data_IF_062822422059
#
_entry.id   IF_062822422059
#
_cell.length_a   1.000
_cell.length_b   1.000
_cell.length_c   1.000
_cell.angle_alpha   90.00
_cell.angle_beta   90.00
_cell.angle_gamma   90.00
#
_symmetry.space_group_name_H-M   'P 1'
#
loop_
_entity.id
_entity.type
_entity.pdbx_description
1 polymer ?
#
# COMPACT_ATOMS: atom_id res chain seq x y z
N UNK A 1 12.47 19.04 3.18
CA UNK A 1 14.05 18.82 2.99
C UNK A 1 13.96 17.65 2.11
N UNK A 2 12.92 17.24 1.34
CA UNK A 2 13.56 16.41 0.27
C UNK A 2 13.77 17.51 -1.35
N UNK A 3 14.00 18.89 -1.08
CA UNK A 3 14.17 19.71 -2.10
C UNK A 3 15.65 20.09 -2.09
N UNK A 4 16.53 19.29 -0.85
CA UNK A 4 18.16 19.87 -0.61
C UNK A 4 18.99 18.79 -0.76
N UNK A 5 18.67 17.47 -1.18
CA UNK A 5 19.25 16.43 -1.17
C UNK A 5 19.47 16.32 -3.07
N UNK A 6 20.68 16.70 -3.97
CA UNK A 6 20.53 16.28 -5.21
C UNK A 6 20.04 14.71 -5.14
N UNK A 7 18.92 14.75 -6.73
CA UNK A 7 18.66 13.71 -7.37
C UNK A 7 19.63 12.84 -7.58
N UNK A 8 20.04 11.45 -6.97
CA UNK A 8 20.76 10.42 -7.61
C UNK A 8 21.04 10.36 -8.90
N UNK A 9 22.25 10.21 -9.39
CA UNK A 9 22.71 9.65 -10.93
C UNK A 9 22.29 8.48 -11.11
N UNK A 10 22.74 8.03 -11.97
CA UNK A 10 22.25 6.67 -12.78
C UNK A 10 22.90 5.34 -11.91
N UNK A 11 24.45 5.78 -12.04
CA UNK A 11 25.50 4.56 -10.78
C UNK A 11 24.99 5.08 -9.34
N UNK A 12 24.84 5.88 -8.64
CA UNK A 12 24.19 6.43 -7.84
C UNK A 12 23.00 5.26 -7.14
N UNK A 13 22.44 5.54 -7.86
CA UNK A 13 20.71 4.78 -8.04
C UNK A 13 20.92 3.29 -7.59
N UNK A 14 22.29 2.90 -8.83
CA UNK A 14 22.26 1.43 -8.70
C UNK A 14 23.21 0.78 -7.53
N UNK A 15 23.85 2.01 -7.16
CA UNK A 15 24.94 1.66 -5.72
C UNK A 15 23.59 1.47 -4.72
N UNK A 16 23.02 2.44 -4.56
CA UNK A 16 21.73 2.61 -3.20
C UNK A 16 21.28 1.10 -3.61
N UNK A 17 20.58 0.68 -4.73
CA UNK A 17 19.96 -0.97 -4.85
C UNK A 17 20.59 -1.68 -4.92
N UNK A 18 21.86 -1.86 -4.68
CA UNK A 18 22.78 -3.15 -4.61
C UNK A 18 22.76 -2.95 -3.32
N UNK A 19 23.10 -2.61 -2.41
CA UNK A 19 23.14 -2.21 -0.87
C UNK A 19 22.03 -2.84 -0.27
N UNK A 20 20.51 -1.94 -1.01
CA UNK A 20 18.96 -2.63 -0.53
C UNK A 20 19.29 -3.82 -0.67
N UNK A 21 19.50 -4.52 -2.15
CA UNK A 21 19.73 -6.51 -2.38
C UNK A 21 20.55 -6.62 -1.37
N UNK A 22 22.01 -6.50 -0.91
CA UNK A 22 22.03 -6.76 0.00
C UNK A 22 22.15 -6.82 1.11
N UNK A 23 21.21 -6.20 1.66
CA UNK A 23 20.69 -5.78 3.05
C UNK A 23 19.22 -7.13 3.23
N UNK A 24 18.58 -7.02 2.45
CA UNK A 24 17.21 -7.66 2.09
C UNK A 24 17.54 -9.62 2.08
N UNK A 25 19.11 -9.58 0.95
CA UNK A 25 19.19 -11.11 1.17
C UNK A 25 19.83 -11.79 2.58
N UNK A 26 20.44 -10.81 3.50
CA UNK A 26 20.95 -11.06 4.41
C UNK A 26 19.97 -11.76 5.40
N UNK A 27 18.41 -10.90 5.43
CA UNK A 27 17.31 -11.20 6.16
C UNK A 27 16.51 -12.31 5.36
N UNK A 28 17.21 -13.11 4.72
CA UNK A 28 16.63 -13.64 3.66
C UNK A 28 15.53 -13.79 2.95
N UNK A 29 15.04 -12.23 2.66
CA UNK A 29 14.34 -11.75 1.78
C UNK A 29 14.67 -12.60 -0.03
N UNK A 30 13.70 -13.00 -0.39
CA UNK A 30 13.59 -13.27 -1.96
C UNK A 30 12.91 -12.88 -2.76
N UNK A 31 12.15 -12.15 -2.36
CA UNK A 31 10.93 -11.58 -2.91
C UNK A 31 10.40 -9.76 -2.16
N UNK A 32 9.64 -8.80 -2.90
CA UNK A 32 9.46 -7.85 -2.58
C UNK A 32 8.47 -7.30 -3.26
N UNK A 33 7.43 -6.57 -2.81
CA UNK A 33 6.54 -5.36 -3.67
C UNK A 33 7.05 -4.26 -3.19
N UNK A 34 7.97 -3.42 -4.67
CA UNK A 34 7.90 -1.34 -4.26
C UNK A 34 7.11 -0.97 -4.61
N UNK A 35 6.94 -0.14 -3.36
CA UNK A 35 5.22 0.65 -3.69
C UNK A 35 5.03 1.62 -4.06
N UNK A 36 6.68 1.91 -3.95
CA UNK A 36 6.54 3.32 -5.18
C UNK A 36 7.35 3.57 -6.42
N UNK A 37 6.93 2.61 -7.26
CA UNK A 37 7.49 2.30 -8.14
C UNK A 37 6.81 3.37 -9.71
N UNK A 38 7.58 3.44 -10.98
CA UNK A 38 7.30 4.22 -11.92
C UNK A 38 8.41 3.12 -13.02
N UNK A 39 7.83 3.84 -14.10
CA UNK A 39 8.38 2.97 -15.67
C UNK A 39 10.39 2.67 -15.66
N UNK A 40 10.92 3.99 -14.66
CA UNK A 40 12.15 4.11 -14.30
C UNK A 40 12.86 3.42 -13.46
N UNK A 41 12.08 3.00 -12.37
CA UNK A 41 12.43 2.45 -11.29
C UNK A 41 12.28 1.15 -11.94
N UNK A 42 11.22 0.18 -12.55
CA UNK A 42 11.06 -0.71 -13.43
C UNK A 42 12.26 -0.96 -14.36
N UNK A 43 12.43 -0.07 -15.21
CA UNK A 43 13.50 -0.06 -15.70
C UNK A 43 15.14 -0.69 -15.35
N UNK A 44 15.29 0.13 -14.47
CA UNK A 44 16.54 0.07 -13.37
C UNK A 44 16.58 -1.57 -12.93
N UNK A 45 15.25 -1.73 -12.39
CA UNK A 45 15.46 -3.39 -12.00
C UNK A 45 15.44 -4.68 -13.21
N UNK A 46 15.08 -4.04 -14.51
CA UNK A 46 15.16 -4.82 -15.67
C UNK A 46 16.88 -4.79 -16.01
N UNK A 47 17.28 -3.77 -15.85
CA UNK A 47 18.68 -3.25 -16.28
C UNK A 47 19.56 -4.67 -15.30
N UNK A 48 19.49 -4.35 -14.22
CA UNK A 48 19.94 -4.99 -12.97
C UNK A 48 19.72 -6.77 -13.35
N UNK A 49 18.50 -6.86 -13.66
CA UNK A 49 18.37 -8.51 -13.64
C UNK A 49 19.02 -8.90 -15.05
N UNK A 50 19.13 -7.95 -16.27
CA UNK A 50 19.89 -8.29 -17.66
C UNK A 50 21.42 -8.66 -17.29
N UNK A 51 21.82 -7.69 -16.07
CA UNK A 51 23.28 -7.55 -15.95
C UNK A 51 23.25 -8.85 -14.94
N UNK A 52 22.36 -9.68 -14.77
CA UNK A 52 22.19 -10.81 -13.41
C UNK A 52 22.75 -10.37 -11.84
N UNK A 53 22.36 -9.14 -11.72
CA UNK A 53 22.94 -8.30 -10.49
C UNK A 53 21.57 -8.54 -9.48
N UNK A 54 20.75 -8.57 -9.84
CA UNK A 54 19.07 -8.75 -9.09
C UNK A 54 19.17 -10.11 -8.48
N UNK A 55 19.01 -9.81 -7.22
CA UNK A 55 19.09 -11.06 -6.37
C UNK A 55 17.83 -11.48 -6.18
N UNK A 56 16.93 -10.70 -6.25
CA UNK A 56 15.22 -11.18 -6.01
C UNK A 56 13.93 -11.11 -6.86
N UNK A 57 12.96 -11.14 -6.66
CA UNK A 57 12.13 -10.79 -7.21
C UNK A 57 10.85 -9.66 -6.34
N UNK A 58 10.64 -8.80 -7.71
CA UNK A 58 10.31 -7.77 -7.54
C UNK A 58 9.01 -7.24 -8.51
N UNK A 59 7.43 -7.55 -7.47
CA UNK A 59 6.41 -6.81 -8.13
C UNK A 59 6.18 -5.57 -7.82
N UNK A 60 6.27 -4.21 -8.62
CA UNK A 60 6.35 -3.34 -8.37
C UNK A 60 4.94 -2.22 -10.02
N UNK A 61 4.42 -1.63 -8.60
CA UNK A 61 3.07 -1.10 -8.71
C UNK A 61 3.32 0.25 -9.95
N UNK A 62 2.61 1.23 -10.65
CA UNK A 62 2.41 2.67 -10.69
C UNK A 62 1.56 3.19 -10.10
N UNK A 63 2.05 4.05 -9.60
CA UNK A 63 2.11 5.09 -9.01
C UNK A 63 1.46 5.98 -8.85
N UNK A 64 -0.35 6.18 -8.65
CA UNK A 64 -1.41 6.89 -8.77
C UNK A 64 -0.94 8.34 -8.09
N UNK A 65 -1.20 9.45 -8.46
CA UNK A 65 -1.49 10.70 -8.41
C UNK A 65 -2.36 11.18 -8.22
N UNK A 66 -2.96 12.07 -7.88
CA UNK A 66 -4.65 12.38 -8.09
C UNK A 66 -4.19 13.93 -9.10
N UNK A 67 -2.93 14.05 -8.85
CA UNK A 67 -2.63 15.65 -10.40
C UNK A 67 -2.47 14.84 -11.77
N UNK A 68 -2.51 13.33 -11.73
CA UNK A 68 -2.09 12.61 -13.11
C UNK A 68 -3.44 12.73 -14.28
N UNK A 69 -3.43 13.10 -15.29
CA UNK A 69 -4.33 12.49 -16.37
C UNK A 69 -5.13 10.88 -16.10
N UNK A 70 -6.20 10.41 -15.60
CA UNK A 70 -6.68 9.53 -15.50
C UNK A 70 -6.38 8.57 -16.80
N UNK A 71 -6.10 9.07 -17.94
CA UNK A 71 -5.90 8.32 -19.20
C UNK A 71 -4.59 8.02 -19.30
N UNK A 72 -4.03 9.18 -19.10
CA UNK A 72 -2.33 8.64 -19.09
C UNK A 72 -2.05 7.81 -18.18
N UNK A 73 -2.53 8.03 -16.93
CA UNK A 73 -1.92 7.15 -15.72
C UNK A 73 -2.23 5.63 -16.29
N UNK A 74 -3.39 5.32 -16.45
CA UNK A 74 -3.64 3.92 -16.62
C UNK A 74 -3.29 3.47 -18.22
N UNK A 75 -2.90 4.46 -19.15
CA UNK A 75 -1.44 4.14 -20.24
C UNK A 75 -0.82 3.62 -19.90
N UNK A 76 0.26 4.36 -19.16
CA UNK A 76 1.34 3.69 -18.16
C UNK A 76 1.24 2.78 -17.28
N UNK A 77 0.95 2.71 -16.27
CA UNK A 77 0.41 1.50 -16.08
C UNK A 77 0.11 -0.09 -16.33
N UNK A 78 -0.38 0.53 -17.58
CA UNK A 78 -0.77 -0.96 -18.67
C UNK A 78 0.24 -1.11 -19.38
N UNK A 79 0.63 -0.05 -19.99
CA UNK A 79 1.86 0.16 -20.10
C UNK A 79 3.67 -1.04 -20.01
N UNK A 80 3.74 -0.58 -18.48
CA UNK A 80 4.49 -1.14 -17.61
C UNK A 80 3.77 -2.71 -17.35
N UNK A 81 2.88 -2.85 -17.27
CA UNK A 81 1.88 -4.28 -16.77
C UNK A 81 2.35 -4.82 -18.17
N UNK A 82 2.61 -4.47 -19.81
CA UNK A 82 2.96 -4.87 -20.77
C UNK A 82 4.39 -5.36 -20.73
N UNK A 83 5.36 -4.55 -20.22
CA UNK A 83 6.63 -4.09 -20.78
C UNK A 83 7.44 -5.02 -19.87
N UNK A 84 6.84 -5.37 -18.41
CA UNK A 84 8.00 -5.96 -17.54
C UNK A 84 7.06 -7.15 -16.90
N UNK A 85 7.22 -8.28 -17.31
CA UNK A 85 6.63 -10.04 -17.01
C UNK A 85 7.92 -10.93 -17.40
N UNK A 86 9.25 -10.47 -16.62
CA UNK A 86 10.36 -10.91 -16.39
C UNK A 86 9.94 -12.71 -15.47
N UNK A 87 11.16 -13.25 -14.96
CA UNK A 87 11.01 -14.13 -13.49
C UNK A 87 10.91 -13.23 -12.71
N UNK A 88 12.01 -11.73 -12.68
CA UNK A 88 12.42 -11.20 -11.33
C UNK A 88 11.97 -9.56 -11.51
N UNK A 89 11.03 -9.58 -12.58
CA UNK A 89 10.71 -7.96 -12.49
C UNK A 89 9.35 -8.47 -13.15
N UNK A 90 8.62 -7.51 -12.47
CA UNK A 90 6.87 -7.99 -12.65
C UNK A 90 6.43 -7.15 -12.52
N UNK A 91 5.56 -6.13 -13.29
CA UNK A 91 4.92 -4.88 -13.24
C UNK A 91 3.06 -5.62 -13.36
N UNK A 92 1.99 -4.83 -12.98
CA UNK A 92 0.61 -5.55 -13.51
C UNK A 92 -0.22 -4.77 -12.20
N UNK A 93 0.17 -3.66 -11.59
CA UNK A 93 -0.77 -3.50 -10.39
C UNK A 93 -0.21 -1.14 -10.78
N UNK A 94 -1.37 -0.72 -10.10
CA UNK A 94 -1.67 0.70 -9.06
C UNK A 94 -1.42 0.49 -7.91
N UNK A 95 -0.63 1.65 -7.73
CA UNK A 95 -0.80 1.76 -6.07
C UNK A 95 -1.95 3.32 -6.09
N UNK A 96 -1.98 3.59 -5.19
CA UNK A 96 -2.67 5.16 -4.49
C UNK A 96 -2.66 4.94 -3.21
N UNK A 97 -3.02 6.22 -3.11
CA UNK A 97 -2.59 6.64 -1.15
C UNK A 97 -4.37 7.26 -0.94
N UNK A 98 -5.07 6.52 -0.27
CA UNK A 98 -6.61 7.64 0.42
C UNK A 98 -6.56 8.35 0.69
N UNK A 99 -5.15 8.13 2.19
CA UNK A 99 -5.47 8.63 3.25
C UNK A 99 -3.17 9.26 3.25
N UNK A 100 -3.51 9.54 4.46
CA UNK A 100 -2.02 9.63 5.11
C UNK A 100 -2.09 8.88 6.43
N UNK A 101 -1.64 9.39 7.08
CA UNK A 101 -1.62 8.23 9.10
C UNK A 101 -1.45 9.60 10.08
N UNK A 102 -1.66 8.53 10.79
CA UNK A 102 -2.53 9.25 12.30
C UNK A 102 -1.73 10.59 12.82
N UNK A 103 0.03 9.98 12.83
CA UNK A 103 0.88 10.89 13.30
C UNK A 103 1.31 12.26 12.92
N UNK A 104 0.34 12.74 11.10
CA UNK A 104 0.54 14.01 10.96
C UNK A 104 -1.16 14.20 10.89
N UNK A 105 -1.68 13.75 11.96
CA UNK A 105 -3.62 13.77 11.60
C UNK A 105 -4.02 13.90 9.96
N UNK A 106 -3.34 13.14 9.10
CA UNK A 106 -3.96 12.86 7.66
C UNK A 106 -4.55 11.61 7.31
N UNK A 107 -4.51 10.72 8.38
CA UNK A 107 -5.28 9.69 8.31
C UNK A 107 -6.77 10.01 8.15
N UNK A 108 -7.83 9.41 7.30
CA UNK A 108 -9.24 9.80 7.40
C UNK A 108 -9.95 8.72 8.40
N UNK A 109 -10.59 9.50 9.31
CA UNK A 109 -11.28 8.54 9.77
C UNK A 109 -12.75 8.78 10.18
N UNK A 110 -13.60 8.13 10.73
CA UNK A 110 -15.00 8.47 10.90
C UNK A 110 -15.38 8.98 11.91
N UNK A 111 -15.12 8.65 13.09
CA UNK A 111 -14.53 9.51 14.47
C UNK A 111 -14.31 10.60 14.78
N UNK A 112 -13.05 11.52 14.28
CA UNK A 112 -12.44 12.30 14.30
C UNK A 112 -10.45 11.21 15.29
N UNK A 113 -10.01 12.23 15.41
CA UNK A 113 -9.10 12.10 16.81
C UNK A 113 -9.61 12.30 18.01
N UNK A 114 -8.59 11.24 18.84
CA UNK A 114 -8.75 11.58 20.61
C UNK A 114 -8.58 13.32 21.12
N UNK A 115 -8.08 13.98 20.41
CA UNK A 115 -7.84 15.05 20.86
C UNK A 115 -7.87 16.44 19.47
N UNK A 116 -8.88 15.64 18.73
CA UNK A 116 -9.51 16.66 17.80
C UNK A 116 -10.66 16.11 17.13
N UNK A 117 -11.29 15.87 18.21
CA UNK A 117 -12.82 15.06 17.94
C UNK A 117 -13.61 15.23 16.41
N UNK A 118 -13.56 16.85 15.62
CA UNK A 118 -14.03 17.64 14.80
C UNK A 118 -12.88 17.64 13.54
N UNK A 119 -11.72 16.80 13.71
CA UNK A 119 -11.21 16.93 12.44
C UNK A 119 -10.95 15.27 12.00
N UNK A 120 -11.44 15.29 10.48
CA UNK A 120 -11.39 13.67 10.53
C UNK A 120 -10.55 13.35 9.64
N UNK A 121 -9.38 13.88 9.56
CA UNK A 121 -8.23 14.06 8.48
C UNK A 121 -9.23 14.32 6.64
N UNK A 122 -8.30 14.18 5.93
CA UNK A 122 -8.37 14.96 3.82
C UNK A 122 -8.38 13.42 3.51
N UNK A 123 -9.30 13.15 2.69
CA UNK A 123 -8.78 12.13 1.54
C UNK A 123 -8.16 13.08 0.54
N UNK A 124 -7.06 12.16 0.19
CA UNK A 124 -6.02 12.77 -1.23
C UNK A 124 -6.90 12.16 -2.34
N UNK A 125 -7.83 11.09 -2.24
CA UNK A 125 -8.57 11.37 -3.40
C UNK A 125 -9.90 11.83 -3.34
N UNK A 126 -10.67 12.09 -3.52
CA UNK A 126 -12.36 12.28 -3.82
C UNK A 126 -12.87 10.98 -3.40
N UNK A 127 -13.72 10.23 -3.02
CA UNK A 127 -14.13 8.70 -2.78
C UNK A 127 -15.05 8.42 -4.44
N UNK A 128 -15.62 9.59 -4.79
CA UNK A 128 -16.30 9.19 -6.19
C UNK A 128 -14.77 9.00 -7.28
N UNK A 129 -13.92 9.88 -7.40
CA UNK A 129 -12.69 10.03 -8.28
C UNK A 129 -11.97 8.48 -7.86
N UNK A 130 -12.15 8.12 -7.10
CA UNK A 130 -11.26 7.25 -6.54
C UNK A 130 -12.23 5.80 -7.19
N UNK A 131 -13.15 6.08 -6.76
CA UNK A 131 -14.23 5.14 -7.83
C UNK A 131 -14.24 4.64 -9.08
N UNK A 132 -14.40 5.78 -9.61
CA UNK A 132 -14.13 5.61 -11.27
C UNK A 132 -12.76 5.20 -11.62
N UNK A 133 -11.56 5.85 -11.04
CA UNK A 133 -10.34 5.07 -11.37
C UNK A 133 -9.99 3.20 -10.35
N UNK A 134 -10.96 3.36 -9.64
CA UNK A 134 -10.70 1.90 -9.19
C UNK A 134 -11.39 1.01 -9.90
N UNK A 135 -12.69 1.48 -10.77
CA UNK A 135 -13.23 0.85 -12.20
C UNK A 135 -12.29 0.74 -13.24
N UNK A 136 -11.87 1.64 -13.67
CA UNK A 136 -11.11 2.26 -14.71
C UNK A 136 -9.90 0.69 -14.53
N UNK A 137 -8.96 0.90 -13.39
CA UNK A 137 -7.63 -0.06 -13.35
C UNK A 137 -8.32 -1.51 -13.29
N UNK A 138 -9.73 -1.83 -12.45
CA UNK A 138 -9.76 -3.00 -13.01
C UNK A 138 -10.25 -3.80 -14.07
N UNK A 139 -10.76 -3.09 -14.58
CA UNK A 139 -11.48 -3.11 -16.17
C UNK A 139 -10.13 -3.05 -16.79
N UNK A 140 -8.88 -2.43 -17.02
CA UNK A 140 -7.80 -2.73 -17.51
C UNK A 140 -6.61 -4.03 -17.17
N UNK A 141 -7.50 -4.77 -16.19
CA UNK A 141 -7.11 -6.31 -15.51
C UNK A 141 -6.01 -5.90 -14.47
N UNK A 142 -5.38 -4.66 -14.51
CA UNK A 142 -4.38 -4.27 -13.24
C UNK A 142 -5.13 -4.74 -11.50
N UNK A 143 -4.20 -4.85 -11.08
CA UNK A 143 -4.08 -5.39 -9.75
C UNK A 143 -4.17 -3.72 -8.70
N UNK A 144 -5.15 -3.70 -7.94
CA UNK A 144 -5.10 -2.70 -7.03
C UNK A 144 -4.44 -2.35 -5.62
N UNK A 145 -3.54 -1.42 -5.40
CA UNK A 145 -3.15 -1.54 -3.98
C UNK A 145 -3.50 -0.05 -3.38
N UNK A 146 -3.72 0.04 -2.50
CA UNK A 146 -4.35 1.46 -1.63
C UNK A 146 -4.13 1.42 0.01
N UNK A 147 -2.90 2.59 -0.10
CA UNK A 147 -2.49 2.89 1.32
C UNK A 147 -3.98 3.67 1.79
N UNK A 148 -4.11 3.23 3.16
CA UNK A 148 -5.83 3.21 3.82
C UNK A 148 -5.51 2.92 5.48
N UNK A 149 -4.58 3.92 6.28
CA UNK A 149 -4.60 3.73 7.37
C UNK A 149 -5.50 3.91 7.91
N UNK A 150 -6.96 4.72 8.25
CA UNK A 150 -7.73 4.82 8.96
C UNK A 150 -8.76 4.71 8.39
N UNK A 151 -9.70 4.04 9.29
CA UNK A 151 -11.19 3.43 9.25
C UNK A 151 -11.77 4.05 8.43
N UNK A 152 -12.13 5.77 7.93
CA UNK A 152 -12.47 6.57 6.55
C UNK A 152 -12.31 6.04 5.57
N UNK A 153 -10.73 5.87 5.82
CA UNK A 153 -9.93 5.40 4.02
C UNK A 153 -10.26 4.24 3.65
N UNK A 154 -10.57 2.84 4.50
CA UNK A 154 -10.53 2.06 4.74
C UNK A 154 -11.98 1.40 3.62
N UNK A 155 -12.75 2.04 4.62
CA UNK A 155 -14.34 1.72 3.75
C UNK A 155 -14.78 2.87 2.53
N UNK A 156 -13.71 3.83 2.54
CA UNK A 156 -14.04 4.39 1.13
C UNK A 156 -13.47 3.75 0.15
N UNK A 157 -12.28 3.14 0.00
CA UNK A 157 -11.54 2.12 -0.31
C UNK A 157 -12.53 0.63 -1.42
N UNK A 158 -12.75 0.51 -0.30
CA UNK A 158 -13.78 -0.50 -0.21
C UNK A 158 -15.27 -0.43 -1.10
N UNK A 159 -15.69 0.70 -1.09
CA UNK A 159 -16.70 1.29 -1.93
C UNK A 159 -16.13 1.11 -3.18
N UNK A 160 -14.98 1.96 -3.30
CA UNK A 160 -14.63 1.87 -4.66
C UNK A 160 -14.10 0.63 -5.47
N UNK A 161 -13.75 -0.64 -4.34
CA UNK A 161 -13.43 -1.84 -5.25
C UNK A 161 -15.24 -2.47 -5.44
N UNK A 162 -15.65 -2.45 -4.50
CA UNK A 162 -17.44 -2.76 -4.83
C UNK A 162 -17.88 -1.92 -5.88
N UNK A 163 -17.65 -1.12 -6.32
CA UNK A 163 -17.88 0.00 -7.66
C UNK A 163 -17.38 -1.07 -8.88
N UNK A 164 -15.92 -1.29 -8.50
CA UNK A 164 -15.74 -1.81 -9.81
C UNK A 164 -16.21 -3.13 -9.84
N UNK A 165 -16.18 -4.25 -8.81
CA UNK A 165 -16.66 -5.56 -9.45
C UNK A 165 -18.57 -4.99 -9.81
N UNK A 166 -18.94 -4.23 -9.36
CA UNK A 166 -20.11 -3.98 -10.05
C UNK A 166 -20.42 -4.36 -11.48
N UNK A 167 -19.42 -3.45 -12.02
CA UNK A 167 -19.61 -2.82 -13.49
C UNK A 167 -18.82 -3.66 -14.04
N UNK A 168 -17.47 -4.19 -13.88
CA UNK A 168 -16.59 -4.71 -14.09
C UNK A 168 -17.24 -6.70 -13.95
N UNK A 169 -17.20 -7.13 -13.05
CA UNK A 169 -17.82 -8.72 -12.63
C UNK A 169 -16.30 -9.19 -12.10
N UNK A 170 -16.67 -10.35 -11.42
CA UNK A 170 -16.20 -10.56 -10.69
C UNK A 170 -14.80 -11.49 -11.33
N UNK A 171 -13.75 -10.94 -10.86
CA UNK A 171 -12.36 -11.42 -11.29
C UNK A 171 -11.75 -12.05 -9.83
N UNK A 172 -10.61 -13.29 -10.17
CA UNK A 172 -9.61 -12.93 -9.33
C UNK A 172 -8.56 -11.56 -9.51
N UNK A 173 -9.00 -10.58 -8.83
CA UNK A 173 -8.59 -8.91 -8.85
C UNK A 173 -7.30 -9.18 -7.61
N UNK A 174 -7.49 -9.71 -6.35
CA UNK A 174 -6.42 -9.58 -5.63
C UNK A 174 -6.14 -8.15 -5.04
N UNK A 175 -7.14 -7.10 -5.04
CA UNK A 175 -6.82 -6.00 -4.83
C UNK A 175 -6.53 -6.30 -3.23
N UNK A 176 -5.91 -4.92 -2.74
CA UNK A 176 -5.53 -4.73 -1.56
C UNK A 176 -5.02 -3.73 -0.76
N UNK A 177 -5.29 -3.76 0.50
CA UNK A 177 -5.51 -2.37 1.36
C UNK A 177 -4.18 -2.49 2.10
N UNK A 178 -3.29 -1.73 1.84
CA UNK A 178 -1.92 -1.17 2.63
C UNK A 178 -2.45 -0.69 4.31
N UNK A 179 -1.82 -1.14 5.40
CA UNK A 179 -2.15 -0.69 6.67
C UNK A 179 -3.01 -0.83 7.34
N UNK A 180 -4.06 -0.94 7.10
CA UNK A 180 -5.48 -0.98 7.84
C UNK A 180 -5.22 -0.95 9.63
N UNK A 181 -4.62 0.37 9.84
CA UNK A 181 -4.10 0.49 11.31
C UNK A 181 -5.43 0.69 12.49
N UNK A 182 -6.80 1.33 11.63
CA UNK A 182 -7.65 1.12 12.38
C UNK A 182 -8.73 0.62 11.41
N UNK A 183 -9.81 -0.34 11.20
CA UNK A 183 -10.93 -0.60 10.39
C UNK A 183 -12.15 -0.57 11.69
N UNK A 184 -13.10 -0.04 10.57
CA UNK A 184 -14.62 -0.36 10.92
C UNK A 184 -15.25 -1.86 11.25
N UNK A 185 -15.45 -2.29 12.84
CA UNK A 185 -15.91 -3.76 12.37
C UNK A 185 -16.79 -4.06 11.11
N UNK A 186 -17.49 -3.18 10.67
CA UNK A 186 -18.71 -3.62 9.61
C UNK A 186 -17.94 -4.05 8.15
N UNK A 187 -16.38 -3.11 8.44
CA UNK A 187 -15.83 -3.31 6.67
C UNK A 187 -15.43 -4.96 6.64
N UNK A 188 -15.23 -5.75 7.64
CA UNK A 188 -14.48 -7.19 7.82
C UNK A 188 -15.51 -7.85 6.82
N UNK A 189 -16.44 -8.00 6.95
CA UNK A 189 -17.60 -8.66 6.56
C UNK A 189 -17.43 -8.11 4.74
N UNK A 190 -17.13 -6.76 4.74
CA UNK A 190 -16.93 -6.54 3.30
C UNK A 190 -15.40 -7.11 2.47
N UNK A 191 -14.17 -6.94 2.86
CA UNK A 191 -13.38 -7.40 2.96
C UNK A 191 -13.64 -8.89 2.27
N UNK A 192 -13.98 -9.70 3.20
CA UNK A 192 -14.41 -10.81 2.81
C UNK A 192 -15.87 -10.53 1.78
N UNK A 193 -16.65 -10.32 1.45
CA UNK A 193 -17.18 -10.67 0.34
C UNK A 193 -16.61 -9.98 -1.50
N UNK A 194 -15.81 -9.11 -0.96
CA UNK A 194 -14.84 -8.34 -2.17
C UNK A 194 -13.70 -9.58 -2.37
N UNK A 195 -13.37 -10.37 -1.52
CA UNK A 195 -12.15 -10.99 -1.66
C UNK A 195 -11.22 -10.41 -1.84
N UNK A 196 -11.18 -9.28 -0.84
CA UNK A 196 -9.88 -8.04 -0.62
C UNK A 196 -8.24 -8.48 0.22
N UNK A 197 -7.86 -8.34 -0.57
CA UNK A 197 -6.45 -9.09 0.67
C UNK A 197 -5.79 -7.66 1.96
N UNK A 198 -5.78 -8.19 2.79
CA UNK A 198 -5.72 -7.33 3.90
C UNK A 198 -3.76 -7.23 4.67
N UNK A 199 -3.26 -6.28 3.91
CA UNK A 199 -1.97 -6.04 3.43
C UNK A 199 -1.03 -5.15 4.39
N UNK A 200 -1.13 -5.75 6.00
CA UNK A 200 -0.87 -5.41 7.13
C UNK A 200 0.62 -5.35 8.23
N UNK A 201 1.38 -4.44 8.32
CA UNK A 201 2.86 -4.18 8.72
C UNK A 201 2.66 -4.34 10.24
N UNK A 202 2.82 -5.68 10.69
CA UNK A 202 2.95 -5.97 12.26
C UNK A 202 3.46 -4.14 13.25
N UNK A 203 5.30 -4.11 12.68
CA UNK A 203 5.86 -3.70 13.16
C UNK A 203 5.69 -2.12 13.50
N UNK A 204 4.22 -1.83 12.62
CA UNK A 204 3.26 -0.40 12.79
C UNK A 204 2.70 0.01 14.41
N UNK A 205 2.44 -0.91 14.81
CA UNK A 205 1.73 -1.35 15.87
C UNK A 205 2.67 -0.51 16.99
N UNK A 206 1.70 -0.08 18.03
CA UNK A 206 2.58 0.00 19.13
C UNK A 206 2.51 -0.81 20.32
N UNK A 207 4.16 -1.11 20.66
CA UNK A 207 4.51 -1.89 21.13
C UNK A 207 3.43 -2.23 22.75
N UNK A 208 3.10 -0.83 23.05
CA UNK A 208 2.28 -0.97 24.33
C UNK A 208 1.20 -0.47 24.25
N UNK A 209 -0.22 -0.24 24.90
CA UNK A 209 -1.26 0.50 25.36
C UNK A 209 -0.48 1.98 25.75
N UNK A 210 0.77 1.85 26.56
CA UNK A 210 1.13 3.23 27.44
C UNK A 210 2.23 4.29 26.32
N UNK A 211 2.75 3.20 25.43
CA UNK A 211 3.66 4.02 24.45
C UNK A 211 3.50 5.58 24.01
N UNK A 212 4.05 6.61 25.10
CA UNK A 212 4.03 7.81 24.47
C UNK A 212 3.75 8.17 22.38
N UNK A 213 3.77 7.13 21.30
CA UNK A 213 4.33 7.16 20.45
C UNK A 213 2.78 8.09 20.02
N UNK A 214 2.88 9.13 18.94
CA UNK A 214 2.19 9.57 18.37
C UNK A 214 1.06 9.34 18.01
N UNK A 215 1.12 8.15 17.60
CA UNK A 215 0.05 7.15 17.01
C UNK A 215 -1.16 6.97 18.35
N UNK A 216 -0.49 6.64 19.51
CA UNK A 216 -1.39 6.00 20.66
C UNK A 216 -1.97 7.38 21.36
N UNK A 217 -1.32 8.33 20.80
CA UNK A 217 -1.88 9.92 21.74
C UNK A 217 -3.04 9.95 20.74
N UNK A 218 -3.16 10.06 19.47
CA UNK A 218 -4.13 10.56 18.66
C UNK A 218 -4.87 9.53 18.01
N UNK A 219 -4.96 8.39 18.27
CA UNK A 219 -6.35 7.27 17.89
C UNK A 219 -7.28 7.41 19.15
N UNK A 220 -8.41 7.30 18.93
CA UNK A 220 -9.29 7.38 20.05
C UNK A 220 -9.44 6.11 20.64
N UNK A 221 -9.51 6.12 22.50
CA UNK A 221 -9.31 4.40 23.11
C UNK A 221 -10.84 4.09 22.62
N UNK A 222 -11.76 4.78 22.04
CA UNK A 222 -12.61 4.06 21.80
C UNK A 222 -12.25 2.43 20.77
N UNK A 223 -11.17 3.08 19.93
CA UNK A 223 -11.25 2.59 18.57
C UNK A 223 -10.40 1.40 18.86
N UNK A 224 -9.54 1.75 19.58
CA UNK A 224 -8.21 0.66 19.55
C UNK A 224 -8.53 -0.74 19.53
N UNK A 225 -9.40 -1.14 20.15
CA UNK A 225 -9.83 -2.83 19.87
C UNK A 225 -10.22 -3.31 18.43
N UNK A 226 -10.28 -2.08 17.81
CA UNK A 226 -10.41 -2.21 15.93
C UNK A 226 -8.78 -2.28 15.43
N UNK A 227 -7.69 -1.57 16.43
CA UNK A 227 -6.39 -1.44 15.95
C UNK A 227 -5.94 -2.18 15.46
N UNK A 228 -4.94 -2.49 14.34
CA UNK A 228 -4.07 -3.07 13.85
C UNK A 228 -4.82 -4.84 14.04
N UNK A 229 -6.28 -5.06 13.33
CA UNK A 229 -7.00 -6.09 13.89
C UNK A 229 -6.45 -7.36 13.48
N UNK A 230 -5.21 -7.90 12.89
CA UNK A 230 -4.78 -8.55 12.08
C UNK A 230 -5.60 -10.27 12.51
N UNK A 231 -5.34 -10.20 13.59
CA UNK A 231 -6.17 -11.60 14.24
C UNK A 231 -7.67 -11.47 13.90
N UNK A 232 -8.52 -10.78 13.88
CA UNK A 232 -9.91 -10.43 13.20
C UNK A 232 -9.86 -10.82 11.84
N UNK A 233 -8.54 -10.56 11.44
CA UNK A 233 -9.33 -10.70 9.46
C UNK A 233 -8.66 -11.94 9.39
N UNK A 234 -7.66 -12.56 10.18
CA UNK A 234 -7.85 -14.18 10.18
C UNK A 234 -8.90 -15.40 10.64
N UNK A 235 -9.64 -14.48 11.37
CA UNK A 235 -9.91 -14.98 11.93
C UNK A 235 -11.91 -15.17 10.90
N UNK A 236 -11.75 -13.81 10.12
CA UNK A 236 -12.90 -13.77 9.37
C UNK A 236 -12.48 -14.49 7.64
N UNK A 237 -11.62 -15.37 7.84
CA UNK A 237 -11.02 -15.99 6.65
C UNK A 237 -10.49 -14.92 5.80
N UNK A 238 -10.27 -14.16 6.11
CA UNK A 238 -9.68 -12.96 5.20
C UNK A 238 -8.42 -13.09 4.62
N UNK A 239 -8.16 -12.91 2.93
CA UNK A 239 -6.32 -13.18 3.01
C UNK A 239 -6.17 -11.94 3.85
N UNK A 240 -4.11 -12.68 4.15
CA UNK A 240 -3.91 -11.48 5.06
C UNK A 240 -2.18 -12.27 4.49
N UNK A 241 -1.61 -10.66 4.06
CA UNK A 241 -0.31 -10.97 3.84
C UNK A 241 0.35 -9.51 5.03
N UNK A 242 1.87 -9.66 5.10
CA UNK A 242 2.11 -9.24 5.93
C UNK A 242 3.35 -8.15 5.03
N UNK A 243 3.97 -7.40 5.72
CA UNK A 243 4.79 -6.62 4.53
C UNK A 243 5.40 -5.36 6.06
N UNK A 244 6.80 -4.91 5.91
CA UNK A 244 7.38 -4.52 6.66
C UNK A 244 7.19 -2.39 5.98
N UNK A 245 6.81 -2.57 5.06
CA UNK A 245 7.16 -0.70 4.44
C UNK A 245 8.54 -0.15 4.66
N UNK A 246 9.49 -0.83 4.26
CA UNK A 246 10.74 -0.55 4.84
C UNK A 246 10.88 0.21 3.81
N UNK A 247 11.68 1.83 3.95
CA UNK A 247 12.50 1.44 5.11
C UNK A 247 11.83 2.75 6.59
N UNK A 248 10.37 2.87 6.83
CA UNK A 248 9.70 2.84 7.68
C UNK A 248 10.45 2.58 8.82
N UNK A 249 10.26 1.08 8.73
CA UNK A 249 10.20 0.12 9.80
C UNK A 249 11.65 -0.84 9.15
N UNK A 250 12.25 -1.64 10.11
CA UNK A 250 13.17 -2.79 9.78
C UNK A 250 12.61 -3.65 8.76
N UNK A 251 13.04 -4.14 7.91
CA UNK A 251 13.26 -4.93 6.62
C UNK A 251 13.03 -6.44 7.71
N UNK A 252 13.78 -6.70 8.54
CA UNK A 252 13.60 -7.77 9.48
C UNK A 252 12.03 -8.58 9.91
N UNK A 253 12.00 -9.82 9.07
CA UNK A 253 10.72 -10.52 9.20
C UNK A 253 10.84 -11.26 10.18
N UNK A 254 11.30 -11.86 11.30
CA UNK A 254 11.16 -12.10 12.27
C UNK A 254 10.69 -11.00 13.66
N UNK A 255 10.97 -9.52 13.20
CA UNK A 255 10.73 -8.80 14.50
C UNK A 255 8.85 -8.46 14.04
N UNK A 256 8.41 -9.12 12.89
CA UNK A 256 7.04 -8.66 12.70
C UNK A 256 6.52 -9.74 12.86
N UNK A 257 6.73 -11.25 13.18
CA UNK A 257 6.40 -12.36 13.64
C UNK A 257 6.09 -13.00 15.17
#
# INVERSE_FOLDING_TARGET
IHDILPVPDEAEMREIVRQGLAHVAELGITSVHNMDGDYDQATLYATLEDMGELSLRVYIPFSAKPQHDPGEMLAAASAMAHDFQSDKVRAGAVKFFMDGVYESYTALTLNGYSDRSDHLGEPIWPAGRFAEMAVAADRAGLQIAVHAVGDGAVSAVLDGYAAARRQNGIRDSRHRIEHIEVVNPADLARFQQLGVVASMQPLHAPLTANDPDAWALRVRREDWPQAFAWAAFRQAGIPLAFGSDWPVVTADPLLGL
#
